data_IF_816331714199
#
_entry.id   IF_816331714199
#
_cell.length_a   1.000
_cell.length_b   1.000
_cell.length_c   1.000
_cell.angle_alpha   90.00
_cell.angle_beta   90.00
_cell.angle_gamma   90.00
#
_symmetry.space_group_name_H-M   'P 1'
#
loop_
_entity.id
_entity.type
_entity.pdbx_description
1 polymer ?
#
# COMPACT_ATOMS: atom_id res chain seq x y z
N UNK A 1 -21.14 13.95 -33.82
CA UNK A 1 -20.95 14.65 -32.75
C UNK A 1 -20.40 13.45 -31.69
N UNK A 2 -19.28 13.42 -30.81
CA UNK A 2 -19.22 12.45 -29.75
C UNK A 2 -20.39 12.41 -28.99
N UNK A 3 -20.36 11.28 -28.50
CA UNK A 3 -21.02 10.94 -27.06
C UNK A 3 -20.33 10.08 -25.72
N UNK A 4 -20.54 10.57 -24.84
CA UNK A 4 -19.89 10.46 -23.48
C UNK A 4 -20.99 9.11 -23.03
N UNK A 5 -20.14 7.73 -22.21
CA UNK A 5 -20.64 6.93 -21.67
C UNK A 5 -19.74 6.34 -20.68
N UNK A 6 -20.78 5.66 -19.18
CA UNK A 6 -20.16 5.63 -17.69
C UNK A 6 -20.36 3.92 -18.38
N UNK A 7 -19.04 3.20 -17.85
CA UNK A 7 -19.17 1.66 -17.65
C UNK A 7 -20.44 1.67 -15.60
N UNK A 8 -21.28 0.63 -16.24
CA UNK A 8 -22.45 0.42 -15.19
C UNK A 8 -21.70 -0.62 -14.70
N UNK A 9 -21.31 -0.09 -13.07
CA UNK A 9 -20.25 -1.63 -12.55
C UNK A 9 -21.94 -1.84 -11.23
N UNK A 10 -22.70 -1.06 -11.00
CA UNK A 10 -23.64 -1.11 -9.73
C UNK A 10 -24.04 -2.53 -9.44
N UNK A 11 -23.83 -3.22 -8.80
CA UNK A 11 -24.00 -4.62 -8.14
C UNK A 11 -25.96 -4.78 -8.72
N UNK A 12 -26.90 -3.62 -8.39
CA UNK A 12 -27.89 -4.12 -8.72
C UNK A 12 -28.63 -4.01 -10.05
N UNK A 13 -27.91 -4.20 -11.14
CA UNK A 13 -27.93 -4.88 -12.80
C UNK A 13 -26.82 -5.77 -13.08
N UNK A 14 -26.50 -6.49 -11.59
CA UNK A 14 -26.16 -7.90 -12.60
C UNK A 14 -26.32 -8.69 -12.90
N UNK A 15 -27.57 -8.88 -12.22
CA UNK A 15 -28.84 -9.42 -13.63
C UNK A 15 -29.33 -9.23 -14.53
N UNK A 16 -28.96 -8.38 -15.02
CA UNK A 16 -29.68 -6.87 -15.96
C UNK A 16 -28.63 -7.11 -17.47
N UNK A 17 -27.91 -8.17 -17.96
CA UNK A 17 -26.83 -8.75 -18.79
C UNK A 17 -27.29 -7.50 -19.64
N UNK A 18 -28.05 -7.00 -20.34
CA UNK A 18 -28.09 -6.02 -21.29
C UNK A 18 -27.70 -4.40 -21.22
N UNK A 19 -27.16 -4.14 -19.20
CA UNK A 19 -27.17 -3.07 -19.08
C UNK A 19 -25.50 -2.96 -18.57
N UNK A 20 -24.91 -2.19 -19.32
CA UNK A 20 -23.16 -1.94 -19.75
C UNK A 20 -23.16 -0.68 -19.48
N UNK A 21 -23.54 0.14 -20.21
CA UNK A 21 -23.25 1.41 -20.28
C UNK A 21 -24.21 2.49 -20.35
N UNK A 22 -24.47 3.66 -19.16
CA UNK A 22 -25.00 4.80 -19.00
C UNK A 22 -24.50 5.80 -19.88
N UNK A 23 -25.34 6.39 -20.74
CA UNK A 23 -25.35 7.77 -21.57
C UNK A 23 -24.96 8.79 -20.66
N UNK A 24 -23.91 9.98 -20.88
CA UNK A 24 -23.79 11.02 -19.89
C UNK A 24 -23.41 12.22 -20.98
N UNK A 25 -24.99 12.91 -20.82
CA UNK A 25 -25.14 13.74 -21.45
C UNK A 25 -25.39 15.21 -21.05
N UNK A 26 -25.54 14.90 -19.76
CA UNK A 26 -26.28 16.19 -18.63
C UNK A 26 -25.78 15.55 -17.06
N UNK A 27 -26.06 16.44 -16.30
CA UNK A 27 -25.22 16.22 -15.07
C UNK A 27 -26.45 16.35 -14.18
N UNK A 28 -27.47 16.02 -14.56
CA UNK A 28 -28.55 15.88 -13.79
C UNK A 28 -28.82 14.31 -13.74
N UNK A 29 -27.86 13.59 -13.87
CA UNK A 29 -28.37 11.87 -13.64
C UNK A 29 -29.28 11.32 -14.25
N UNK A 30 -30.03 12.18 -15.41
CA UNK A 30 -31.08 11.18 -16.38
C UNK A 30 -30.75 10.26 -17.68
N UNK A 31 -29.30 9.99 -17.63
CA UNK A 31 -28.42 9.01 -18.19
C UNK A 31 -29.45 7.50 -18.77
N UNK A 32 -29.42 7.60 -20.21
CA UNK A 32 -30.31 6.42 -20.86
C UNK A 32 -28.80 5.17 -20.48
N UNK A 33 -29.84 3.81 -19.78
CA UNK A 33 -28.74 2.27 -20.34
C UNK A 33 -28.49 2.45 -21.58
N UNK A 34 -27.60 1.62 -22.02
CA UNK A 34 -27.31 0.72 -23.15
C UNK A 34 -26.85 -0.31 -23.21
N UNK A 35 -26.67 -1.59 -23.82
CA UNK A 35 -25.76 -2.49 -23.94
C UNK A 35 -24.77 -2.27 -24.65
N UNK A 36 -23.31 -3.68 -24.58
CA UNK A 36 -22.25 -3.63 -25.41
C UNK A 36 -22.10 -2.93 -26.83
N UNK A 37 -22.85 -3.21 -27.53
CA UNK A 37 -23.09 -2.36 -29.27
C UNK A 37 -23.71 -1.05 -28.49
N UNK A 38 -23.82 -0.38 -27.58
CA UNK A 38 -24.37 1.08 -27.37
C UNK A 38 -25.59 1.46 -28.29
N UNK A 39 -26.48 0.18 -28.03
CA UNK A 39 -28.29 -0.09 -27.95
C UNK A 39 -28.95 0.25 -26.71
N UNK A 40 -29.73 1.82 -27.11
CA UNK A 40 -30.63 1.62 -25.79
C UNK A 40 -31.92 0.99 -25.74
N UNK A 41 -31.58 0.07 -24.41
CA UNK A 41 -31.71 -1.18 -23.86
C UNK A 41 -33.85 -1.20 -23.76
N UNK A 42 -34.39 -2.00 -24.95
CA UNK A 42 -35.69 -2.42 -24.77
C UNK A 42 -36.29 -2.61 -23.19
N UNK A 43 -37.21 -2.68 -22.76
CA UNK A 43 -37.38 -2.79 -21.34
C UNK A 43 -37.47 -4.11 -20.57
N UNK A 44 -37.12 -4.53 -19.60
CA UNK A 44 -36.84 -5.64 -19.20
C UNK A 44 -38.41 -6.14 -18.96
N UNK A 45 -38.03 -7.75 -18.79
CA UNK A 45 -39.28 -8.78 -18.21
C UNK A 45 -38.89 -8.30 -16.93
N UNK A 46 -39.63 -8.47 -15.64
CA UNK A 46 -39.48 -8.56 -14.56
C UNK A 46 -38.77 -10.01 -13.72
N UNK A 47 -40.07 -10.91 -14.68
CA UNK A 47 -39.63 -12.26 -14.11
C UNK A 47 -37.88 -13.01 -14.10
N UNK A 48 -37.48 -12.25 -15.41
CA UNK A 48 -35.84 -12.45 -15.21
C UNK A 48 -34.74 -12.06 -14.77
N UNK A 49 -35.32 -10.64 -13.94
CA UNK A 49 -34.72 -9.50 -12.84
C UNK A 49 -35.14 -10.43 -11.44
N UNK A 50 -36.44 -11.26 -11.11
CA UNK A 50 -36.35 -11.85 -10.15
C UNK A 50 -35.71 -13.07 -9.77
N UNK A 51 -35.75 -13.99 -10.74
CA UNK A 51 -34.68 -15.04 -10.81
C UNK A 51 -33.50 -14.79 -10.87
N UNK A 52 -32.65 -14.20 -11.28
CA UNK A 52 -31.24 -13.62 -10.89
C UNK A 52 -30.57 -13.01 -9.84
N UNK A 53 -31.71 -12.53 -9.25
CA UNK A 53 -31.74 -12.07 -7.93
C UNK A 53 -31.39 -13.13 -6.82
N UNK A 54 -32.38 -14.13 -7.08
CA UNK A 54 -32.02 -15.41 -6.36
C UNK A 54 -30.86 -16.15 -6.48
N UNK A 55 -30.40 -15.75 -7.59
CA UNK A 55 -28.80 -16.95 -8.04
C UNK A 55 -27.75 -15.68 -7.20
N UNK A 56 -28.03 -14.59 -7.22
CA UNK A 56 -26.91 -13.83 -6.81
C UNK A 56 -26.94 -14.00 -5.36
N UNK A 57 -28.04 -14.00 -4.57
CA UNK A 57 -28.51 -14.50 -2.96
C UNK A 57 -27.37 -15.53 -3.02
N UNK A 58 -27.53 -16.25 -3.42
CA UNK A 58 -27.04 -17.82 -3.41
C UNK A 58 -25.14 -17.59 -3.37
N UNK A 59 -24.77 -17.12 -4.70
CA UNK A 59 -23.50 -16.55 -5.03
C UNK A 59 -22.88 -15.66 -3.72
N UNK A 60 -23.52 -14.47 -2.90
CA UNK A 60 -23.14 -13.57 -2.32
C UNK A 60 -23.26 -14.23 -0.70
N UNK A 61 -24.04 -15.31 -0.73
CA UNK A 61 -23.94 -15.98 0.65
C UNK A 61 -22.81 -17.45 0.77
N UNK A 62 -22.51 -17.83 -0.60
CA UNK A 62 -21.21 -18.85 -0.78
C UNK A 62 -20.00 -17.89 -0.45
N UNK A 63 -19.95 -16.60 -0.97
CA UNK A 63 -18.76 -15.91 -0.91
C UNK A 63 -18.61 -15.42 0.94
N UNK A 64 -19.63 -15.19 1.35
CA UNK A 64 -19.80 -14.70 2.75
C UNK A 64 -19.18 -16.35 3.70
N UNK A 65 -20.07 -17.08 3.26
CA UNK A 65 -19.89 -18.10 4.46
C UNK A 65 -18.47 -18.51 4.02
N UNK A 66 -17.81 -18.57 2.62
CA UNK A 66 -16.14 -18.74 2.36
C UNK A 66 -15.35 -17.62 2.95
N UNK A 67 -15.17 -16.33 3.32
CA UNK A 67 -14.85 -15.17 3.86
C UNK A 67 -15.06 -15.55 5.06
N UNK A 68 -16.28 -16.13 5.86
CA UNK A 68 -16.07 -16.26 7.20
C UNK A 68 -15.34 -17.83 7.70
N UNK A 69 -15.18 -18.76 6.82
CA UNK A 69 -14.20 -19.88 6.75
C UNK A 69 -12.75 -19.25 6.50
N UNK A 70 -12.71 -18.49 5.79
CA UNK A 70 -11.24 -17.26 5.80
C UNK A 70 -10.73 -17.04 6.93
N UNK A 71 -11.84 -16.55 7.48
CA UNK A 71 -11.01 -15.79 8.51
C UNK A 71 -11.48 -16.88 9.94
N UNK A 72 -11.67 -18.54 9.93
CA UNK A 72 -11.68 -19.12 11.28
C UNK A 72 -10.50 -19.46 10.39
N UNK A 73 -10.17 -19.95 9.41
CA UNK A 73 -8.81 -20.60 8.96
C UNK A 73 -7.68 -19.88 9.31
N UNK A 74 -7.42 -18.16 9.10
CA UNK A 74 -6.99 -17.47 9.61
C UNK A 74 -7.11 -16.77 10.72
N UNK A 75 -7.90 -17.64 11.35
CA UNK A 75 -7.45 -17.34 13.15
C UNK A 75 -6.18 -17.99 13.25
N UNK A 76 -5.16 -17.11 12.70
CA UNK A 76 -4.11 -16.40 13.38
C UNK A 76 -4.78 -15.63 15.12
N UNK A 77 -5.08 -16.99 15.73
CA UNK A 77 -5.15 -16.43 17.02
C UNK A 77 -3.87 -15.41 17.70
N UNK A 78 -4.32 -14.35 17.33
CA UNK A 78 -3.25 -13.41 18.13
C UNK A 78 -2.76 -12.99 19.01
N UNK A 79 -3.42 -14.17 20.12
CA UNK A 79 -3.69 -14.82 21.26
C UNK A 79 -2.99 -15.88 21.15
N UNK A 80 -2.58 -16.70 20.35
CA UNK A 80 -1.82 -18.31 20.75
C UNK A 80 -0.78 -17.90 19.38
N UNK A 81 -0.23 -17.27 18.82
CA UNK A 81 0.99 -16.93 17.87
C UNK A 81 2.14 -17.87 18.92
N UNK A 82 2.68 -18.89 18.62
CA UNK A 82 3.50 -19.59 19.60
C UNK A 82 4.49 -18.35 19.58
N UNK A 83 5.31 -18.06 20.94
CA UNK A 83 6.43 -17.03 21.59
C UNK A 83 7.47 -17.55 20.64
N UNK A 84 7.18 -17.25 19.71
CA UNK A 84 8.49 -17.68 18.43
C UNK A 84 9.45 -16.73 17.51
N UNK A 85 8.37 -15.90 17.03
CA UNK A 85 8.62 -14.66 16.57
C UNK A 85 7.97 -13.42 16.95
N UNK A 86 7.70 -12.84 17.93
CA UNK A 86 6.52 -11.73 17.64
C UNK A 86 6.59 -10.54 16.64
N UNK A 87 5.53 -10.34 16.43
CA UNK A 87 6.02 -9.11 15.27
C UNK A 87 6.89 -7.87 15.68
N UNK A 88 7.01 -7.92 17.04
CA UNK A 88 8.19 -6.68 17.58
C UNK A 88 9.54 -7.20 17.17
N UNK A 89 9.19 -8.64 17.38
CA UNK A 89 11.16 -9.30 16.95
C UNK A 89 11.55 -9.33 15.62
N UNK A 90 10.37 -9.65 14.86
CA UNK A 90 10.14 -9.47 13.29
C UNK A 90 10.89 -8.07 13.16
N UNK A 91 10.09 -7.08 13.06
CA UNK A 91 10.50 -5.70 13.12
C UNK A 91 11.77 -5.40 13.29
N UNK A 92 12.25 -5.90 14.92
CA UNK A 92 13.29 -5.53 14.86
C UNK A 92 14.73 -6.47 13.67
N UNK A 93 14.61 -7.44 13.46
CA UNK A 93 15.42 -8.18 12.29
C UNK A 93 15.46 -7.66 11.41
N UNK A 94 14.27 -6.94 11.23
CA UNK A 94 14.49 -6.22 9.45
C UNK A 94 15.20 -4.86 10.03
N UNK A 95 15.33 -4.21 10.94
CA UNK A 95 15.77 -2.94 11.10
C UNK A 95 17.22 -3.44 11.47
N UNK A 96 17.72 -4.36 12.05
CA UNK A 96 18.71 -4.83 12.17
C UNK A 96 19.60 -4.95 11.24
N UNK A 97 19.31 -6.09 9.58
CA UNK A 97 19.45 -6.35 9.09
C UNK A 97 19.72 -5.09 7.59
N UNK A 98 18.74 -4.10 7.71
CA UNK A 98 19.19 -2.92 7.09
C UNK A 98 20.25 -1.76 7.33
N UNK A 99 20.27 -2.04 9.09
CA UNK A 99 21.16 -1.27 9.80
C UNK A 99 22.93 -1.96 9.61
N UNK A 100 22.91 -3.13 9.24
CA UNK A 100 24.00 -4.44 8.83
C UNK A 100 24.62 -3.93 7.35
N UNK A 101 23.75 -3.71 6.67
CA UNK A 101 24.06 -3.46 5.50
C UNK A 101 24.01 -1.96 5.05
N UNK A 102 23.75 -1.01 6.05
CA UNK A 102 24.22 0.72 5.80
C UNK A 102 25.57 1.00 6.24
N UNK A 103 25.50 -0.12 7.24
CA UNK A 103 26.86 -0.05 8.09
C UNK A 103 28.57 -0.35 7.07
N UNK A 104 27.68 -1.69 6.54
CA UNK A 104 29.02 -1.91 5.18
C UNK A 104 29.42 -1.14 4.16
N UNK A 105 28.18 -0.64 4.34
CA UNK A 105 28.01 0.54 2.70
C UNK A 105 29.13 1.46 3.54
N UNK A 106 28.66 2.42 4.49
CA UNK A 106 29.87 3.17 4.81
C UNK A 106 31.17 3.30 5.31
N UNK A 107 31.21 1.93 5.58
CA UNK A 107 32.56 1.10 6.08
C UNK A 107 33.63 1.34 4.69
N UNK A 108 32.81 0.59 3.94
CA UNK A 108 33.47 0.64 2.09
C UNK A 108 33.69 1.90 1.89
N UNK A 109 32.67 2.37 2.00
CA UNK A 109 32.93 3.98 1.82
C UNK A 109 34.41 4.94 2.43
N UNK A 110 34.26 4.58 3.88
CA UNK A 110 35.64 4.74 4.45
C UNK A 110 36.63 4.51 4.17
N UNK A 111 36.98 3.58 3.42
CA UNK A 111 37.95 2.57 3.13
C UNK A 111 38.34 2.90 1.95
N UNK A 112 37.36 2.99 0.45
CA UNK A 112 37.55 3.90 -0.32
C UNK A 112 38.37 4.90 -0.02
N UNK A 113 37.83 5.95 0.05
CA UNK A 113 37.80 7.23 0.92
C UNK A 113 39.82 7.29 1.47
N UNK A 114 39.88 6.21 2.37
CA UNK A 114 41.46 6.26 3.07
C UNK A 114 41.79 5.91 2.06
N UNK A 115 41.78 4.88 0.95
CA UNK A 115 42.71 4.41 0.28
C UNK A 115 43.10 5.14 -0.78
N UNK A 116 42.32 6.38 -1.53
CA UNK A 116 42.56 7.54 -2.08
C UNK A 116 43.12 8.70 -1.68
N UNK A 117 43.14 8.69 -0.15
CA UNK A 117 44.23 9.36 0.38
C UNK A 117 45.60 8.82 0.72
N UNK A 118 45.90 7.40 0.48
CA UNK A 118 47.09 6.87 0.93
C UNK A 118 47.73 6.87 -0.58
N UNK A 119 46.97 6.72 -1.96
CA UNK A 119 47.84 7.13 -3.26
C UNK A 119 48.28 8.89 -3.13
N UNK A 120 48.07 9.22 -2.36
CA UNK A 120 48.44 10.65 -2.44
C UNK A 120 49.58 11.14 -2.19
N UNK A 121 50.16 10.15 -1.27
CA UNK A 121 51.04 10.05 0.18
C UNK A 121 52.44 9.79 -0.54
N UNK A 122 53.00 9.20 -1.61
CA UNK A 122 53.98 8.46 -2.23
C UNK A 122 54.68 9.75 -3.20
N UNK A 123 54.89 10.82 -2.60
CA UNK A 123 55.99 12.08 -3.20
C UNK A 123 56.55 12.97 -2.13
N UNK A 124 57.34 11.79 -1.58
CA UNK A 124 58.56 12.98 -0.95
C UNK A 124 58.83 14.00 0.21
N UNK A 125 59.75 13.82 0.97
CA UNK A 125 60.09 14.54 2.58
C UNK A 125 60.07 16.26 2.20
N UNK A 126 59.61 16.62 3.27
CA UNK A 126 60.49 17.80 3.62
C UNK A 126 59.58 18.75 4.47
N UNK A 127 60.17 19.11 6.14
CA UNK A 127 59.62 20.08 7.39
C UNK A 127 58.26 20.50 7.57
N UNK A 128 58.29 20.77 9.14
CA UNK A 128 57.79 21.54 9.85
C UNK A 128 56.82 21.58 10.70
N UNK A 129 56.97 21.12 12.00
CA UNK A 129 56.06 21.68 13.10
C UNK A 129 54.90 22.52 13.17
N UNK A 130 53.57 22.59 13.86
CA UNK A 130 52.79 22.71 14.76
C UNK A 130 51.32 21.72 14.99
N UNK A 131 51.55 21.72 16.33
CA UNK A 131 50.70 22.00 17.27
C UNK A 131 49.49 22.73 17.20
N UNK A 132 48.50 21.89 18.04
CA UNK A 132 46.99 22.31 18.10
C UNK A 132 46.00 20.95 18.48
N UNK A 133 45.98 21.38 19.45
CA UNK A 133 44.78 20.50 20.63
C UNK A 133 43.17 21.42 19.79
N UNK A 134 41.86 20.22 19.53
CA UNK A 134 41.30 20.39 20.33
C UNK A 134 40.30 19.25 21.04
N UNK A 135 39.51 19.49 21.56
CA UNK A 135 38.07 18.21 22.17
C UNK A 135 36.84 18.44 21.83
N UNK A 136 36.90 17.04 21.21
CA UNK A 136 35.23 16.66 21.64
C UNK A 136 34.09 17.88 22.03
N UNK A 137 33.37 17.58 20.45
CA UNK A 137 31.64 17.48 20.97
C UNK A 137 30.89 16.81 20.27
N UNK A 138 30.24 15.60 20.62
CA UNK A 138 29.63 14.68 19.97
C UNK A 138 28.11 15.30 20.59
N UNK A 139 27.25 15.68 19.57
CA UNK A 139 25.82 15.99 19.69
C UNK A 139 24.94 15.40 18.81
N UNK A 140 24.01 14.47 19.22
CA UNK A 140 23.00 14.02 19.05
C UNK A 140 21.81 13.45 20.19
N UNK A 141 20.24 13.41 20.06
CA UNK A 141 19.53 14.47 19.07
C UNK A 141 18.48 15.22 19.97
N UNK A 142 17.40 15.29 19.08
CA UNK A 142 16.08 16.32 20.00
C UNK A 142 14.83 15.78 18.86
N UNK A 143 14.44 14.42 18.68
CA UNK A 143 13.05 14.05 18.50
C UNK A 143 12.36 13.69 19.49
N UNK A 144 11.45 15.34 19.95
CA UNK A 144 10.07 15.26 20.73
C UNK A 144 9.23 16.28 20.27
N UNK A 145 8.32 15.83 19.30
CA UNK A 145 7.61 16.76 18.63
C UNK A 145 6.65 16.16 17.60
N UNK A 146 6.38 14.74 17.84
CA UNK A 146 5.73 14.13 16.61
C UNK A 146 4.79 13.31 17.20
N UNK A 147 4.29 12.96 18.53
CA UNK A 147 3.53 12.31 19.17
C UNK A 147 1.92 12.65 19.43
N UNK A 148 1.45 14.14 19.44
CA UNK A 148 0.22 14.60 19.69
C UNK A 148 -0.72 14.69 18.69
N UNK A 149 -0.68 14.14 17.19
CA UNK A 149 -1.34 14.47 15.97
C UNK A 149 -2.09 12.31 15.48
N UNK A 150 -1.59 11.67 16.12
CA UNK A 150 -2.38 10.58 15.88
C UNK A 150 -3.68 10.10 16.36
N UNK A 151 -3.82 10.77 17.58
CA UNK A 151 -5.08 10.42 18.25
C UNK A 151 -6.40 11.26 18.08
N UNK A 152 -7.00 11.91 16.62
CA UNK A 152 -7.77 12.11 16.08
C UNK A 152 -8.65 11.32 15.03
N UNK A 153 -8.44 10.23 15.09
CA UNK A 153 -9.43 9.59 13.47
C UNK A 153 -11.03 8.94 14.27
N UNK A 154 -11.85 10.14 14.22
CA UNK A 154 -12.87 9.72 14.28
C UNK A 154 -13.55 9.12 13.20
N UNK A 155 -14.31 7.51 13.37
CA UNK A 155 -14.70 6.93 12.40
C UNK A 155 -16.34 7.52 12.64
N UNK A 156 -16.68 8.20 11.16
CA UNK A 156 -17.82 8.15 11.12
C UNK A 156 -19.03 6.95 10.23
#
# INVERSE_FOLDING_TARGET
MGQLYLLVTDQGFLTEEKVVWESLHNVDGDGNFCDSEFHLRPPSDPETVYRGQQDQIDQDYLMALSLQQEQQNQEINWEQIPEGISDLELAKKLQEEEDRRASQYYQEQEQAAAQVQQVQGAASPASTRQSGSNERKRKEPREKEREKEKNSCVLL
#
